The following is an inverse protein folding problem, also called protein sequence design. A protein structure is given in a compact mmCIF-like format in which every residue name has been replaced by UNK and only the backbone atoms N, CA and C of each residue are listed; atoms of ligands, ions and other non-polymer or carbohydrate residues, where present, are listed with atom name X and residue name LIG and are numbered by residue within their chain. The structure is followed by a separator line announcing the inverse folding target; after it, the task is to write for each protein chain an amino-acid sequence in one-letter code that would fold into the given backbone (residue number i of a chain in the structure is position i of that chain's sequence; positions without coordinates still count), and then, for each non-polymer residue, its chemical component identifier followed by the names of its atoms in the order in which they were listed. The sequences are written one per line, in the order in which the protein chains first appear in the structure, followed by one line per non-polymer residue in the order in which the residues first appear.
data_IF_547035695599
#
_entry.id   IF_547035695599
#
_cell.length_a   1.000
_cell.length_b   1.000
_cell.length_c   1.000
_cell.angle_alpha   90.00
_cell.angle_beta   90.00
_cell.angle_gamma   90.00
#
_symmetry.space_group_name_H-M   'P 1'
#
loop_
_entity.id
_entity.type
_entity.pdbx_description
1 polymer ?
#
# COMPACT_ATOMS: atom_id res chain seq x y z
N UNK A 1 6.51 -1.16 22.95
CA UNK A 1 6.81 -1.36 21.59
C UNK A 1 6.49 -2.43 20.90
N UNK A 2 5.12 -1.85 19.73
CA UNK A 2 4.74 -2.69 18.37
C UNK A 2 5.72 -3.15 17.77
N UNK A 3 5.81 -4.11 17.21
CA UNK A 3 6.65 -4.50 16.26
C UNK A 3 6.68 -4.05 14.98
N UNK A 4 7.90 -2.98 14.53
CA UNK A 4 7.40 -2.85 12.83
C UNK A 4 7.19 -4.20 11.96
N UNK A 5 5.83 -4.33 11.31
CA UNK A 5 5.44 -4.64 10.55
C UNK A 5 6.30 -4.80 8.96
N UNK A 6 7.57 -5.58 8.93
CA UNK A 6 8.21 -5.51 7.60
C UNK A 6 7.30 -6.39 6.07
N UNK A 7 7.36 -5.13 5.15
CA UNK A 7 7.14 -6.49 3.90
C UNK A 7 5.22 -6.27 3.87
N UNK A 8 4.76 -7.16 3.86
CA UNK A 8 3.48 -7.81 3.82
C UNK A 8 2.57 -7.57 4.80
N UNK A 9 3.27 -7.45 6.11
CA UNK A 9 2.76 -7.86 7.51
C UNK A 9 2.28 -6.43 7.52
N UNK A 10 2.51 -4.98 6.50
CA UNK A 10 2.04 -3.85 6.95
C UNK A 10 0.92 -3.38 6.10
N UNK A 11 0.54 -3.83 5.04
CA UNK A 11 -0.53 -3.67 4.13
C UNK A 11 -1.75 -4.17 5.21
N UNK A 12 -1.14 -5.80 5.44
CA UNK A 12 -2.30 -6.40 6.48
C UNK A 12 -2.65 -5.67 7.31
N UNK A 13 -2.07 -4.84 8.04
CA UNK A 13 -2.37 -3.75 9.40
C UNK A 13 -2.74 -2.99 8.82
N UNK A 14 -2.47 -2.68 8.07
CA UNK A 14 -3.18 -1.12 7.47
C UNK A 14 -4.65 -1.38 6.98
N UNK A 15 -5.38 -2.19 7.05
CA UNK A 15 -6.56 -3.03 6.51
C UNK A 15 -7.44 -4.16 7.71
N UNK A 16 -8.72 -3.46 7.78
CA UNK A 16 -9.27 -4.39 8.98
C UNK A 16 -10.21 -4.80 7.92
N UNK A 17 -11.32 -6.06 9.05
CA UNK A 17 -12.39 -6.51 8.33
C UNK A 17 -11.52 -7.83 7.43
N UNK A 18 -12.64 -8.83 7.37
CA UNK A 18 -12.45 -10.85 7.05
C UNK A 18 -11.57 -10.72 5.45
N UNK A 19 -12.16 -10.08 4.94
CA UNK A 19 -11.54 -10.03 3.34
C UNK A 19 -10.77 -9.18 2.95
N UNK A 20 -10.93 -7.80 2.88
CA UNK A 20 -10.42 -6.79 2.95
C UNK A 20 -8.46 -7.19 2.66
N UNK A 21 -7.72 -7.24 4.15
CA UNK A 21 -6.46 -7.83 3.61
C UNK A 21 -6.12 -8.87 3.04
N UNK A 22 -6.41 -9.76 3.13
CA UNK A 22 -6.57 -10.93 2.30
C UNK A 22 -6.12 -10.64 0.70
N UNK A 23 -7.24 -9.67 0.46
CA UNK A 23 -7.44 -8.82 -1.10
C UNK A 23 -6.35 -8.31 -1.55
N UNK A 24 -6.12 -7.27 -0.47
CA UNK A 24 -4.87 -6.38 -0.75
C UNK A 24 -3.53 -7.26 -1.01
N UNK A 25 -3.37 -7.63 0.09
CA UNK A 25 -1.93 -8.78 -0.28
C UNK A 25 -1.83 -9.60 -1.30
N UNK A 26 -3.28 -9.88 -1.76
CA UNK A 26 -3.29 -10.94 -3.27
C UNK A 26 -2.96 -10.07 -4.62
N UNK A 27 -3.48 -8.74 -4.31
CA UNK A 27 -3.47 -8.03 -5.62
C UNK A 27 -1.77 -7.30 -5.37
N UNK A 28 -1.33 -6.65 -4.44
CA UNK A 28 0.04 -6.45 -4.38
C UNK A 28 0.99 -7.68 -4.90
N UNK A 29 0.66 -8.59 -4.77
CA UNK A 29 1.76 -9.70 -4.79
C UNK A 29 1.31 -9.79 -6.70
N UNK A 30 -0.19 -10.09 -6.90
CA UNK A 30 -0.35 -9.81 -8.65
C UNK A 30 0.57 -8.86 -9.28
N UNK A 31 1.04 -7.64 -8.69
CA UNK A 31 1.22 -6.81 -9.55
C UNK A 31 3.11 -7.20 -9.31
N UNK A 32 3.50 -7.39 -8.53
CA UNK A 32 4.85 -8.26 -8.39
C UNK A 32 5.32 -8.45 -9.32
N UNK A 33 4.84 -9.75 -9.31
CA UNK A 33 4.84 -10.59 -10.56
C UNK A 33 5.14 -10.12 -12.36
N UNK A 34 4.00 -8.72 -12.44
CA UNK A 34 4.32 -8.48 -13.71
C UNK A 34 5.76 -7.36 -13.71
N UNK A 35 6.55 -7.05 -12.71
CA UNK A 35 7.61 -6.67 -13.19
C UNK A 35 8.48 -7.22 -14.08
N UNK A 36 9.03 -8.24 -13.65
CA UNK A 36 10.11 -9.35 -14.29
C UNK A 36 9.64 -9.66 -15.71
N UNK A 37 8.24 -9.54 -16.06
CA UNK A 37 7.53 -9.64 -17.30
C UNK A 37 7.77 -8.46 -18.29
N UNK A 38 7.99 -7.18 -17.65
CA UNK A 38 8.10 -6.08 -18.61
C UNK A 38 9.53 -5.83 -18.81
N UNK A 39 10.26 -6.26 -17.85
CA UNK A 39 11.91 -6.34 -18.15
C UNK A 39 12.29 -6.94 -19.57
N UNK A 40 11.49 -8.36 -19.29
CA UNK A 40 12.14 -9.33 -20.25
C UNK A 40 12.12 -8.52 -21.72
N UNK A 41 10.80 -7.71 -21.91
CA UNK A 41 10.76 -7.15 -23.71
C UNK A 41 11.44 -5.58 -23.65
N UNK A 42 12.50 -5.23 -22.75
CA UNK A 42 12.85 -3.99 -22.40
C UNK A 42 14.20 -3.84 -22.78
N UNK A 43 14.99 -5.34 -21.98
CA UNK A 43 16.12 -5.57 -22.43
C UNK A 43 16.51 -6.67 -23.84
N UNK A 44 16.76 -5.35 -25.01
CA UNK A 44 16.81 -6.22 -26.24
C UNK A 44 18.73 -6.23 -27.00
N UNK A 45 19.39 -7.24 -27.88
CA UNK A 45 20.33 -7.43 -28.03
C UNK A 45 20.64 -6.34 -29.23
N UNK A 46 19.62 -5.93 -29.50
CA UNK A 46 20.40 -4.68 -30.32
C UNK A 46 20.55 -3.16 -29.48
N UNK A 47 20.37 -3.21 -28.69
CA UNK A 47 20.61 -2.01 -27.42
C UNK A 47 22.10 -2.52 -26.41
N UNK A 48 23.22 -3.62 -27.14
CA UNK A 48 23.99 -4.14 -26.89
C UNK A 48 25.14 -3.02 -27.20
N UNK A 49 25.92 -2.86 -26.15
CA UNK A 49 26.72 -3.61 -24.95
C UNK A 49 25.97 -2.48 -23.68
N UNK A 50 25.55 -1.56 -23.79
CA UNK A 50 25.41 -0.70 -22.65
C UNK A 50 23.74 -0.72 -22.28
N UNK A 51 22.47 -0.99 -23.22
CA UNK A 51 21.81 -1.15 -22.72
C UNK A 51 20.51 0.42 -22.11
N UNK A 52 21.21 1.35 -22.64
CA UNK A 52 20.66 2.34 -21.77
C UNK A 52 18.99 2.66 -21.96
N UNK A 53 18.34 2.04 -22.55
CA UNK A 53 17.05 2.34 -22.28
C UNK A 53 16.84 1.40 -21.41
N UNK A 54 16.95 0.08 -21.61
CA UNK A 54 16.82 -0.70 -20.25
C UNK A 54 17.04 -0.02 -18.83
N UNK A 55 18.14 0.43 -18.76
CA UNK A 55 18.28 1.10 -17.40
C UNK A 55 17.58 2.29 -17.00
N UNK A 56 17.41 3.46 -18.10
CA UNK A 56 16.13 3.95 -18.16
C UNK A 56 15.16 4.21 -17.66
N UNK A 57 14.36 2.66 -18.08
CA UNK A 57 13.21 2.60 -17.93
C UNK A 57 13.04 2.45 -16.53
N UNK A 58 14.36 1.51 -15.80
CA UNK A 58 13.87 0.43 -14.62
C UNK A 58 14.60 1.39 -13.34
N UNK A 59 14.84 2.99 -14.43
CA UNK A 59 15.36 3.87 -12.95
C UNK A 59 13.93 4.86 -13.24
N UNK A 60 13.09 4.97 -14.28
CA UNK A 60 11.86 6.00 -13.92
C UNK A 60 10.69 5.03 -13.52
N UNK A 61 10.75 3.75 -13.70
CA UNK A 61 10.11 3.35 -12.70
C UNK A 61 10.35 3.32 -11.34
N UNK A 62 11.63 2.96 -10.71
CA UNK A 62 12.33 3.46 -9.19
C UNK A 62 11.71 4.23 -8.81
N UNK A 63 11.78 5.75 -9.30
CA UNK A 63 11.61 7.25 -8.99
C UNK A 63 10.24 7.06 -8.98
N UNK A 64 9.36 6.48 -9.98
CA UNK A 64 7.42 6.35 -9.61
C UNK A 64 7.42 5.92 -8.59
N UNK A 65 7.80 4.52 -8.29
CA UNK A 65 7.16 4.02 -7.15
C UNK A 65 7.98 4.62 -6.05
N UNK A 66 8.90 5.62 -5.86
CA UNK A 66 9.24 6.45 -4.67
C UNK A 66 8.77 7.58 -4.59
N UNK A 67 8.14 8.45 -5.33
CA UNK A 67 7.00 9.27 -5.62
C UNK A 67 5.90 8.67 -5.19
N UNK A 68 5.64 7.44 -5.59
CA UNK A 68 4.31 6.64 -5.52
C UNK A 68 3.85 6.41 -3.53
N UNK A 69 5.08 5.82 -3.14
CA UNK A 69 5.29 5.96 -1.98
C UNK A 69 5.54 6.95 -0.85
N UNK A 70 6.06 8.09 -1.10
CA UNK A 70 5.99 9.34 -0.78
C UNK A 70 4.96 10.08 -0.62
N UNK A 71 4.03 10.11 -1.27
CA UNK A 71 2.68 10.46 -1.83
C UNK A 71 1.60 9.84 -0.73
N UNK A 72 1.42 7.98 -1.08
CA UNK A 72 1.32 7.23 0.10
C UNK A 72 1.17 7.42 1.45
N UNK A 73 2.01 8.00 1.80
CA UNK A 73 2.74 7.95 3.28
C UNK A 73 2.02 9.77 3.96
N UNK A 74 2.40 10.53 2.72
CA UNK A 74 1.58 11.76 2.85
C UNK A 74 -0.09 11.51 3.15
N UNK A 75 -0.59 10.85 2.32
CA UNK A 75 -2.14 10.82 2.57
C UNK A 75 -2.44 10.02 3.55
N UNK A 76 -1.99 8.90 4.52
CA UNK A 76 -1.91 8.33 5.33
C UNK A 76 -1.79 8.87 7.08
N UNK A 77 -0.98 10.04 6.62
CA UNK A 77 -0.35 11.20 7.86
C UNK A 77 -1.17 11.92 8.08
N UNK A 78 -2.19 12.56 6.73
CA UNK A 78 -2.64 13.54 6.60
C UNK A 78 -4.63 12.46 7.11
N UNK A 79 -4.36 11.24 6.61
CA UNK A 79 -5.98 11.16 7.00
C UNK A 79 -6.00 10.78 8.49
N UNK A 80 -5.10 10.51 8.97
CA UNK A 80 -4.95 10.06 10.49
C UNK A 80 -5.12 11.52 11.22
N UNK A 81 -4.32 12.44 11.02
CA UNK A 81 -4.68 14.36 11.01
C UNK A 81 -6.24 14.65 11.45
N UNK A 82 -6.72 13.95 10.20
CA UNK A 82 -8.32 14.27 10.41
C UNK A 82 -9.26 13.39 11.23
N UNK A 83 -8.94 11.99 11.03
CA UNK A 83 -9.63 11.22 12.25
C UNK A 83 -9.49 11.88 13.71
N UNK A 84 -8.09 12.21 13.65
CA UNK A 84 -7.97 12.90 14.78
C UNK A 84 -8.47 14.29 15.22
N UNK A 85 -9.21 14.90 14.65
CA UNK A 85 -9.85 16.24 14.41
C UNK A 85 -11.41 15.84 14.77
N UNK A 86 -12.02 14.93 13.92
CA UNK A 86 -13.31 14.77 13.45
C UNK A 86 -13.46 13.23 14.65
N UNK A 87 -13.96 13.13 15.70
CA UNK A 87 -13.92 11.68 16.47
C UNK A 87 -15.71 11.66 16.14
N UNK A 88 -16.19 10.66 15.63
CA UNK A 88 -17.38 9.97 15.69
C UNK A 88 -17.79 9.09 17.15
N UNK A 89 -19.03 9.67 17.54
CA UNK A 89 -20.23 9.14 18.77
C UNK A 89 -20.58 7.82 18.11
N UNK A 90 -19.95 6.58 18.60
CA UNK A 90 -20.49 4.90 18.10
C UNK A 90 -21.15 4.34 19.34
N UNK A 91 -21.70 5.16 19.95
CA UNK A 91 -22.40 4.32 21.46
C UNK A 91 -23.13 4.30 21.27
N UNK A 92 -24.33 4.78 19.93
CA UNK A 92 -25.82 4.13 19.80
C UNK A 92 -25.43 3.03 18.53
N UNK A 93 -24.58 2.18 18.15
CA UNK A 93 -24.25 1.16 17.21
C UNK A 93 -24.39 -0.14 18.09
N UNK A 94 -24.84 -1.23 17.73
CA UNK A 94 -24.91 -2.41 18.30
C UNK A 94 -23.43 -2.94 17.98
N UNK A 95 -23.21 -4.11 18.99
CA UNK A 95 -21.81 -4.53 18.88
C UNK A 95 -21.39 -5.40 17.64
N UNK A 96 -22.80 -6.07 16.61
CA UNK A 96 -22.32 -6.41 15.20
C UNK A 96 -22.29 -4.88 14.33
N UNK A 97 -22.99 -4.16 15.03
CA UNK A 97 -22.39 -3.06 13.77
C UNK A 97 -21.58 -2.27 14.33
N UNK A 98 -20.67 -2.24 15.29
CA UNK A 98 -19.27 -1.61 15.79
C UNK A 98 -18.18 -2.88 15.02
N UNK A 99 -18.43 -3.88 14.80
CA UNK A 99 -17.93 -5.06 14.21
C UNK A 99 -17.77 -4.58 12.33
N UNK A 100 -19.01 -4.98 12.03
CA UNK A 100 -18.90 -4.34 10.55
C UNK A 100 -18.26 -3.02 10.56
N UNK A 101 -17.79 -1.69 11.18
CA UNK A 101 -17.05 -1.10 10.90
C UNK A 101 -15.74 -0.71 10.54
N UNK A 102 -15.26 -2.02 10.66
CA UNK A 102 -13.70 -2.44 10.80
C UNK A 102 -12.57 -1.11 10.27
N UNK A 103 -11.70 -0.49 9.03
CA UNK A 103 -11.33 0.45 8.87
C UNK A 103 -12.00 1.91 9.09
N UNK A 104 -13.37 2.14 9.27
CA UNK A 104 -14.43 2.98 9.49
C UNK A 104 -14.37 3.12 11.50
N UNK A 105 -13.81 2.40 11.58
CA UNK A 105 -14.12 2.50 12.98
C UNK A 105 -13.26 3.67 13.83
N UNK A 106 -13.42 4.73 14.31
CA UNK A 106 -13.67 6.30 15.39
C UNK A 106 -11.53 6.09 15.74
N UNK A 107 -11.50 4.80 16.50
CA UNK A 107 -10.20 4.46 16.75
C UNK A 107 -9.11 3.88 16.12
N UNK A 108 -9.49 3.85 14.46
CA UNK A 108 -8.53 3.04 14.06
C UNK A 108 -7.45 4.14 13.36
N UNK A 109 -6.44 3.92 13.28
CA UNK A 109 -4.78 4.39 12.67
C UNK A 109 -4.22 3.60 11.76
N UNK A 110 -3.94 4.08 10.76
CA UNK A 110 -3.17 3.74 9.90
C UNK A 110 -1.57 3.28 10.36
N UNK A 111 -1.02 2.62 10.54
CA UNK A 111 0.25 2.37 10.31
C UNK A 111 1.53 3.09 9.18
N UNK A 112 2.41 3.62 9.97
CA UNK A 112 3.24 4.60 8.65
C UNK A 112 4.69 4.36 9.17
#
# INVERSE_FOLDING_TARGET
MRPAAHGPAWEMANQQGSTKPAMAAAITSAFGGLGPLATAFVYRDKDSPAFVLGHSVCLVMTVTCLMATALLRWMLDAENARRDKEPWDISHLTTEQVLDLADNHPDFRYKI
#
